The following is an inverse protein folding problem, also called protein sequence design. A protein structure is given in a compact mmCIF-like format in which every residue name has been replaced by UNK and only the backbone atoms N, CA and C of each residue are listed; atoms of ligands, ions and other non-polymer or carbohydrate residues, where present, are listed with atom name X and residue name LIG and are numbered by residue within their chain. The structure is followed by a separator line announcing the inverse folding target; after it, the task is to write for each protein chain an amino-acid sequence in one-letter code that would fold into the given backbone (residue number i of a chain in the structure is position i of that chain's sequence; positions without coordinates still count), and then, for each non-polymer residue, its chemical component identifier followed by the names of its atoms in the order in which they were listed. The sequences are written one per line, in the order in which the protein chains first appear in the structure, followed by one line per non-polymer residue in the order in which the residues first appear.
data_IF_114644914989
#
_entry.id   IF_114644914989
#
_cell.length_a   1.000
_cell.length_b   1.000
_cell.length_c   1.000
_cell.angle_alpha   90.00
_cell.angle_beta   90.00
_cell.angle_gamma   90.00
#
_symmetry.space_group_name_H-M   'P 1'
#
loop_
_entity.id
_entity.type
_entity.pdbx_description
1 polymer ?
#
# COMPACT_ATOMS: atom_id res chain seq x y z
N UNK A 1 -6.69 13.57 18.92
CA UNK A 1 -7.37 14.69 18.20
C UNK A 1 -7.86 14.16 17.01
N UNK A 2 -8.78 14.65 16.61
CA UNK A 2 -9.03 14.24 15.10
C UNK A 2 -9.10 15.90 14.32
N UNK A 3 -8.52 15.18 12.84
CA UNK A 3 -8.32 16.75 12.28
C UNK A 3 -9.48 16.30 10.76
N UNK A 4 -10.75 15.55 11.01
CA UNK A 4 -11.62 15.35 10.19
C UNK A 4 -12.21 17.15 9.87
N UNK A 5 -12.15 18.01 10.78
CA UNK A 5 -13.33 18.91 10.45
C UNK A 5 -11.98 20.36 9.37
N UNK A 6 -10.71 19.39 9.42
CA UNK A 6 -10.49 20.58 8.70
C UNK A 6 -9.86 20.14 7.34
N UNK A 7 -11.05 19.78 6.22
CA UNK A 7 -11.61 19.42 5.44
C UNK A 7 -11.55 20.13 3.83
N UNK A 8 -11.18 21.47 3.78
CA UNK A 8 -10.87 22.59 2.87
C UNK A 8 -10.14 22.04 1.66
N UNK A 9 -9.98 22.09 0.68
CA UNK A 9 -8.62 22.78 -0.36
C UNK A 9 -8.54 23.97 -0.13
N UNK A 10 -7.54 24.55 0.23
CA UNK A 10 -7.79 25.91 0.35
C UNK A 10 -6.89 26.71 -1.04
N UNK A 11 -5.68 25.94 -1.81
CA UNK A 11 -5.93 26.68 -2.99
C UNK A 11 -5.97 25.76 -4.50
N UNK A 12 -5.75 25.83 -5.15
CA UNK A 12 -5.60 25.28 -6.52
C UNK A 12 -5.06 26.08 -7.45
N UNK A 13 -3.16 25.41 -8.26
CA UNK A 13 -2.46 26.35 -9.30
C UNK A 13 -2.92 25.19 -9.95
N UNK A 14 -3.51 25.24 -11.29
CA UNK A 14 -3.51 24.59 -12.16
C UNK A 14 -2.56 24.31 -13.01
N UNK A 15 -1.29 25.73 -13.08
CA UNK A 15 -0.77 25.86 -13.90
C UNK A 15 0.66 25.26 -13.24
N UNK A 16 1.06 25.24 -12.37
CA UNK A 16 2.04 24.48 -11.66
C UNK A 16 1.44 23.42 -11.24
N UNK A 17 0.29 22.74 -11.38
CA UNK A 17 -0.23 21.34 -10.75
C UNK A 17 -0.13 21.29 -9.40
N UNK A 18 -0.22 22.43 -8.38
CA UNK A 18 -0.16 21.89 -7.34
C UNK A 18 -1.42 21.97 -6.66
N UNK A 19 -1.88 21.89 -5.10
CA UNK A 19 -2.99 22.19 -3.98
C UNK A 19 -2.27 22.30 -3.10
N UNK A 20 -2.86 23.21 -2.16
CA UNK A 20 -2.77 23.33 -0.87
C UNK A 20 -4.18 22.88 -0.41
N UNK A 21 -4.17 21.83 0.83
CA UNK A 21 -5.01 21.04 1.39
C UNK A 21 -5.05 20.80 2.98
N UNK A 22 -5.91 20.90 3.33
CA UNK A 22 -5.96 20.66 4.71
C UNK A 22 -6.42 19.17 5.17
N UNK A 23 -5.20 18.89 6.89
CA UNK A 23 -5.39 16.77 6.07
C UNK A 23 -6.44 16.19 6.29
N UNK A 24 -7.72 16.86 6.53
CA UNK A 24 -8.68 15.60 6.57
C UNK A 24 -9.64 15.88 5.24
N UNK A 25 -8.74 16.22 4.19
CA UNK A 25 -9.80 16.06 2.72
C UNK A 25 -9.60 14.89 2.31
N UNK A 26 -11.04 14.46 2.14
CA UNK A 26 -10.20 12.90 1.75
C UNK A 26 -9.64 12.69 0.31
N UNK A 27 -9.24 12.18 0.14
CA UNK A 27 -8.16 11.36 -0.76
C UNK A 27 -8.29 11.63 -2.25
N UNK A 28 -10.02 10.63 -1.79
CA UNK A 28 -10.67 10.89 -3.87
C UNK A 28 -11.70 11.96 -3.75
N UNK A 29 -11.89 13.08 -2.84
CA UNK A 29 -12.44 14.07 -2.96
C UNK A 29 -11.55 15.12 -3.74
N UNK A 30 -9.97 15.20 -3.16
CA UNK A 30 -9.25 15.74 -4.22
C UNK A 30 -8.62 15.45 -5.39
N UNK A 31 -8.95 14.54 -5.74
CA UNK A 31 -9.12 14.32 -7.10
C UNK A 31 -10.21 14.26 -7.86
N UNK A 32 -11.38 14.24 -7.41
CA UNK A 32 -12.73 14.69 -7.94
C UNK A 32 -12.90 16.25 -8.20
N UNK A 33 -12.69 17.04 -7.11
CA UNK A 33 -12.56 18.94 -7.41
C UNK A 33 -11.48 18.80 -8.16
N UNK A 34 -10.32 18.21 -8.67
CA UNK A 34 -9.53 18.47 -9.79
C UNK A 34 -9.65 17.75 -10.70
N UNK A 35 -10.34 16.70 -10.89
CA UNK A 35 -10.68 16.62 -12.19
C UNK A 35 -11.24 17.35 -13.02
N UNK A 36 -12.19 18.03 -13.27
CA UNK A 36 -12.38 19.17 -14.26
C UNK A 36 -11.26 20.30 -14.66
N UNK A 37 -10.54 19.55 -14.51
CA UNK A 37 -8.96 20.22 -14.69
C UNK A 37 -7.67 19.85 -15.57
N UNK A 38 -8.66 18.62 -15.79
CA UNK A 38 -7.43 17.38 -16.11
C UNK A 38 -6.65 17.00 -15.57
N UNK A 39 -6.74 17.08 -13.81
CA UNK A 39 -5.88 16.60 -12.47
C UNK A 39 -6.27 15.59 -12.03
N UNK A 40 -5.17 15.03 -11.41
CA UNK A 40 -5.71 14.07 -10.24
C UNK A 40 -4.90 13.83 -9.16
N UNK A 41 -5.09 13.91 -7.84
CA UNK A 41 -3.81 13.35 -6.89
C UNK A 41 -2.96 11.61 -7.10
N UNK A 42 -1.91 11.81 -7.50
CA UNK A 42 -1.91 10.33 -8.13
C UNK A 42 -2.04 9.36 -7.02
N UNK A 43 -0.96 9.67 -5.46
CA UNK A 43 -1.60 8.19 -4.64
C UNK A 43 -3.16 7.91 -4.02
N UNK A 44 -2.92 6.91 -4.17
CA UNK A 44 -4.66 5.70 -5.09
C UNK A 44 -4.45 4.71 -3.68
N UNK A 45 -4.33 5.00 -2.84
CA UNK A 45 -4.75 3.30 -1.83
C UNK A 45 -6.29 3.28 -1.89
N UNK A 46 -6.52 1.43 -1.44
CA UNK A 46 -7.78 0.90 -1.38
C UNK A 46 -8.52 1.79 -0.84
N UNK A 47 -7.95 2.91 0.54
CA UNK A 47 -9.23 2.76 0.95
C UNK A 47 -8.88 4.64 0.83
N UNK A 48 -8.86 5.12 -1.18
CA UNK A 48 -9.08 6.42 -1.05
C UNK A 48 -10.34 6.95 -0.39
N UNK A 49 -11.47 6.08 -0.90
CA UNK A 49 -12.54 6.73 -0.58
C UNK A 49 -12.86 7.14 0.84
N UNK A 50 -12.42 6.59 2.07
CA UNK A 50 -12.03 6.97 3.14
C UNK A 50 -10.80 7.43 3.97
N UNK A 51 -9.64 7.35 3.38
CA UNK A 51 -9.03 7.75 4.00
C UNK A 51 -8.41 9.49 3.57
N UNK A 52 -7.69 10.47 4.44
CA UNK A 52 -7.27 11.37 4.21
C UNK A 52 -6.21 11.57 3.88
N UNK A 53 -5.66 12.88 3.02
CA UNK A 53 -4.76 13.44 2.70
C UNK A 53 -3.64 13.37 3.39
N UNK A 54 -4.07 14.08 4.95
CA UNK A 54 -2.85 14.15 6.54
C UNK A 54 -2.60 12.07 6.64
N UNK A 55 -3.79 11.56 6.73
CA UNK A 55 -3.44 10.17 6.66
C UNK A 55 -2.35 9.71 5.96
N UNK A 56 -2.44 9.70 4.19
CA UNK A 56 -1.49 9.64 3.24
C UNK A 56 -0.34 9.97 3.88
N UNK A 57 -0.21 11.41 4.46
CA UNK A 57 0.86 11.81 4.48
C UNK A 57 1.63 11.18 5.90
N UNK A 58 0.99 11.01 6.67
CA UNK A 58 1.18 10.07 8.19
C UNK A 58 1.94 9.00 7.87
N UNK A 59 1.22 8.13 7.20
CA UNK A 59 1.77 6.65 6.51
C UNK A 59 2.98 6.61 5.46
N UNK A 60 3.00 7.20 4.67
CA UNK A 60 3.86 7.50 3.47
C UNK A 60 2.66 6.38 2.42
N UNK A 61 1.43 6.31 2.33
CA UNK A 61 0.70 5.64 1.65
C UNK A 61 0.99 5.49 0.23
N UNK A 62 0.77 4.01 -0.21
CA UNK A 62 1.02 3.62 -1.30
C UNK A 62 -0.49 3.67 -2.35
N UNK A 63 -0.13 2.33 -3.01
CA UNK A 63 -1.50 2.17 -3.62
C UNK A 63 -0.77 1.30 -4.97
N UNK A 64 -2.40 0.96 -6.06
CA UNK A 64 -1.92 -0.09 -6.94
C UNK A 64 -1.41 0.72 -7.87
N UNK A 65 -1.31 2.09 -8.33
CA UNK A 65 -0.38 2.95 -9.17
C UNK A 65 0.87 2.97 -8.53
N UNK A 66 1.95 2.39 -7.69
CA UNK A 66 3.29 3.38 -6.96
C UNK A 66 4.07 2.92 -7.68
N UNK A 67 4.19 1.83 -8.29
CA UNK A 67 5.08 1.31 -9.79
C UNK A 67 5.50 2.15 -10.33
N UNK A 68 4.56 3.29 -10.65
CA UNK A 68 4.99 4.13 -12.03
C UNK A 68 4.81 5.94 -11.54
N UNK A 69 3.50 5.72 -9.95
CA UNK A 69 3.67 6.81 -9.85
C UNK A 69 4.45 7.61 -9.09
N UNK A 70 4.96 5.98 -7.63
CA UNK A 70 5.79 6.25 -6.58
C UNK A 70 4.52 6.96 -5.39
N UNK A 71 5.01 6.37 -4.32
CA UNK A 71 4.22 7.02 -2.76
C UNK A 71 3.66 8.38 -2.39
N UNK A 72 3.20 8.47 -1.40
CA UNK A 72 3.04 9.72 -0.61
C UNK A 72 3.71 11.00 -1.17
N UNK A 73 5.23 10.46 -0.29
CA UNK A 73 6.62 11.13 -0.48
C UNK A 73 7.03 11.60 -1.66
N UNK A 74 6.50 11.07 -2.49
CA UNK A 74 6.74 12.01 -4.02
C UNK A 74 6.32 13.26 -4.74
N UNK A 75 4.61 13.22 -3.59
CA UNK A 75 3.61 13.95 -4.44
C UNK A 75 3.16 15.34 -2.99
N UNK A 76 4.47 15.11 -2.22
CA UNK A 76 4.36 15.87 -1.18
C UNK A 76 4.95 17.39 -1.56
N UNK A 77 4.81 18.62 -1.44
CA UNK A 77 5.50 19.22 -1.58
C UNK A 77 5.81 20.38 -0.59
N UNK A 78 5.12 20.70 0.74
CA UNK A 78 5.32 21.29 1.72
C UNK A 78 4.11 20.69 2.79
N UNK A 79 4.63 20.64 4.27
CA UNK A 79 3.76 20.71 5.13
C UNK A 79 3.54 21.92 5.86
N UNK A 80 2.65 22.56 6.18
CA UNK A 80 2.35 22.97 7.72
C UNK A 80 2.46 22.37 8.85
N UNK A 81 3.37 22.05 9.32
CA UNK A 81 3.32 21.87 10.84
C UNK A 81 3.20 22.56 12.37
N UNK A 82 2.36 21.46 13.25
CA UNK A 82 2.12 22.35 14.73
C UNK A 82 3.11 21.04 15.41
N UNK A 83 4.39 22.01 15.97
CA UNK A 83 5.47 20.91 16.85
C UNK A 83 4.67 20.69 18.08
N UNK A 84 5.23 20.30 18.80
CA UNK A 84 4.57 19.63 20.68
C UNK A 84 5.06 21.50 21.43
N UNK A 85 5.83 22.25 20.86
CA UNK A 85 5.74 22.95 21.78
C UNK A 85 4.81 24.16 21.43
N UNK A 86 3.93 24.01 20.52
CA UNK A 86 2.50 24.56 19.71
C UNK A 86 3.16 25.49 18.60
N UNK A 87 4.72 25.51 18.18
CA UNK A 87 5.30 26.48 17.11
C UNK A 87 4.81 25.99 15.98
N UNK A 88 4.48 26.86 14.67
CA UNK A 88 4.00 26.56 13.49
C UNK A 88 5.16 26.38 12.22
N UNK A 89 5.50 25.46 11.62
CA UNK A 89 6.42 25.55 10.86
C UNK A 89 5.95 25.06 9.49
N UNK A 90 6.58 25.49 8.42
CA UNK A 90 6.67 25.30 6.87
C UNK A 90 7.46 24.48 6.34
N UNK A 91 7.81 22.93 6.58
CA UNK A 91 8.33 22.31 6.09
C UNK A 91 8.19 21.96 4.87
N UNK A 92 9.17 22.14 3.46
CA UNK A 92 9.63 22.39 2.05
C UNK A 92 10.86 21.43 1.92
N UNK A 93 11.07 21.56 0.51
CA UNK A 93 12.25 21.19 0.03
C UNK A 93 13.67 22.04 0.32
N UNK A 94 13.44 23.13 0.27
CA UNK A 94 14.10 24.53 -0.02
C UNK A 94 14.19 25.33 1.10
N UNK A 95 13.64 25.61 1.97
CA UNK A 95 13.66 25.82 3.39
C UNK A 95 14.67 26.02 4.19
N UNK A 96 15.29 24.56 4.14
CA UNK A 96 16.17 24.05 5.21
C UNK A 96 17.62 23.49 4.10
N UNK A 97 18.89 23.29 5.29
CA UNK A 97 19.93 22.79 4.57
C UNK A 97 19.74 21.28 4.51
N UNK A 98 18.41 20.68 4.90
CA UNK A 98 18.01 19.35 5.24
C UNK A 98 16.51 19.21 4.83
N UNK A 99 16.01 18.48 3.82
CA UNK A 99 14.64 18.06 3.68
C UNK A 99 13.75 17.40 4.90
N UNK A 100 13.67 18.50 5.53
CA UNK A 100 12.71 17.86 6.95
C UNK A 100 11.20 17.33 6.47
N UNK A 101 11.02 17.79 5.62
CA UNK A 101 9.26 17.47 4.62
C UNK A 101 10.12 15.93 4.61
N UNK A 102 11.19 15.39 4.16
CA UNK A 102 11.10 13.85 4.00
C UNK A 102 11.25 13.18 5.24
N UNK A 103 11.48 13.79 6.24
CA UNK A 103 11.80 12.80 7.63
C UNK A 103 10.14 13.13 8.17
N UNK A 104 9.32 14.17 7.62
CA UNK A 104 8.02 14.24 8.26
C UNK A 104 7.07 13.24 7.59
N UNK A 105 7.15 13.48 6.27
CA UNK A 105 6.19 11.98 5.47
C UNK A 105 7.10 10.53 6.16
N UNK A 106 5.60 9.90 6.51
CA UNK A 106 5.84 8.52 7.13
C UNK A 106 5.81 8.57 8.40
N UNK A 107 6.18 9.56 9.20
CA UNK A 107 6.05 9.89 10.65
C UNK A 107 4.91 9.00 11.51
N UNK A 108 4.05 8.85 10.95
CA UNK A 108 2.76 7.84 12.02
C UNK A 108 2.71 9.02 13.08
N UNK A 109 3.09 10.80 12.30
CA UNK A 109 2.57 10.97 14.05
C UNK A 109 3.19 11.80 15.02
N UNK A 110 4.88 10.81 14.35
CA UNK A 110 5.77 10.85 16.10
C UNK A 110 6.14 12.50 16.04
N UNK A 111 5.91 13.21 15.15
CA UNK A 111 6.90 14.65 14.60
C UNK A 111 6.24 15.86 14.83
N UNK A 112 4.69 15.83 15.28
CA UNK A 112 4.13 16.95 15.06
C UNK A 112 2.87 16.73 14.41
N UNK A 113 1.95 17.94 13.76
CA UNK A 113 0.63 17.54 13.83
C UNK A 113 0.56 18.52 12.07
N UNK A 114 0.19 17.51 10.80
CA UNK A 114 0.13 18.59 9.90
C UNK A 114 -1.44 19.51 10.08
N UNK A 115 -1.17 20.40 9.38
CA UNK A 115 -2.31 21.21 9.46
C UNK A 115 -2.81 21.84 7.81
N UNK A 116 -1.93 21.97 6.89
CA UNK A 116 -1.89 22.16 5.97
C UNK A 116 -0.93 21.33 4.81
N UNK A 117 -0.85 20.96 3.68
CA UNK A 117 -0.32 19.64 2.97
C UNK A 117 -0.48 20.77 1.46
N UNK A 118 1.14 20.98 0.97
CA UNK A 118 1.27 21.29 -0.64
C UNK A 118 1.17 20.08 -1.73
N UNK A 119 0.87 19.60 -2.36
CA UNK A 119 0.47 17.76 -2.92
C UNK A 119 0.96 18.90 -4.79
N UNK A 120 1.23 17.86 -4.85
CA UNK A 120 1.68 17.69 -6.36
C UNK A 120 0.16 17.36 -7.24
N UNK A 121 -0.32 17.89 -7.74
CA UNK A 121 -1.43 17.29 -9.12
C UNK A 121 -0.79 16.51 -10.16
N UNK A 122 -0.96 15.68 -10.74
CA UNK A 122 -0.51 14.70 -11.49
C UNK A 122 -1.56 14.86 -13.19
N UNK A 123 -1.28 14.88 -14.50
CA UNK A 123 -2.17 15.36 -15.44
C UNK A 123 -3.17 13.41 -15.54
N UNK A 124 -4.33 13.84 -15.76
CA UNK A 124 -4.58 12.63 -16.10
C UNK A 124 -4.24 12.20 -17.69
N UNK A 125 -3.59 10.58 -17.70
CA UNK A 125 -3.39 9.90 -18.84
C UNK A 125 -4.08 10.00 -20.34
N UNK A 126 -3.77 10.86 -21.33
CA UNK A 126 -4.65 10.94 -22.45
C UNK A 126 -5.08 9.41 -23.11
N UNK A 127 -4.96 8.24 -22.92
CA UNK A 127 -4.86 6.96 -22.82
C UNK A 127 -4.92 5.68 -22.04
N UNK A 128 -5.41 5.30 -22.02
CA UNK A 128 -5.26 3.77 -20.80
C UNK A 128 -5.38 2.30 -21.78
N UNK A 129 -4.52 1.44 -21.37
CA UNK A 129 -5.45 -0.19 -21.68
C UNK A 129 -5.01 -0.69 -20.75
N UNK A 130 -6.53 -1.60 -19.91
CA UNK A 130 -6.63 -2.47 -18.37
C UNK A 130 -6.56 -3.61 -19.20
N UNK A 131 -5.79 -4.59 -18.54
CA UNK A 131 -5.87 -5.78 -18.99
C UNK A 131 -6.10 -6.89 -18.03
N UNK A 132 -6.97 -7.79 -17.94
CA UNK A 132 -7.11 -9.29 -16.87
C UNK A 132 -6.31 -10.41 -17.84
N UNK A 133 -5.53 -11.07 -16.63
CA UNK A 133 -4.96 -12.23 -17.47
C UNK A 133 -4.52 -12.79 -16.48
N UNK A 134 -5.37 -14.46 -16.79
CA UNK A 134 -5.32 -15.19 -16.20
C UNK A 134 -3.90 -16.17 -16.10
N UNK A 135 -3.80 -17.05 -14.97
CA UNK A 135 -2.39 -18.26 -14.92
C UNK A 135 -2.60 -18.96 -14.32
N UNK A 136 -1.81 -20.35 -14.42
CA UNK A 136 -2.13 -21.49 -13.70
C UNK A 136 -1.35 -21.49 -12.72
N UNK A 137 -0.64 -20.68 -11.81
CA UNK A 137 -0.22 -20.22 -10.80
C UNK A 137 0.58 -19.18 -10.88
N UNK A 138 0.33 -18.67 -9.07
CA UNK A 138 0.86 -18.11 -8.53
C UNK A 138 2.42 -17.30 -8.83
N UNK A 139 3.13 -18.45 -8.75
CA UNK A 139 4.45 -18.49 -9.31
C UNK A 139 4.78 -17.95 -11.00
N UNK A 140 3.72 -18.79 -12.13
CA UNK A 140 3.61 -17.84 -13.81
C UNK A 140 2.89 -16.88 -14.04
N UNK A 141 2.06 -16.35 -13.09
CA UNK A 141 2.25 -14.76 -12.79
C UNK A 141 3.21 -13.79 -12.40
N UNK A 142 4.09 -14.70 -10.99
CA UNK A 142 5.05 -13.59 -10.64
C UNK A 142 6.58 -13.68 -11.73
N UNK A 143 6.58 -14.91 -12.25
CA UNK A 143 7.73 -14.63 -13.56
C UNK A 143 7.31 -14.02 -14.72
N UNK A 144 5.93 -13.56 -15.00
CA UNK A 144 5.71 -12.84 -15.79
C UNK A 144 5.93 -11.58 -15.71
N UNK A 145 5.33 -10.78 -14.62
CA UNK A 145 5.44 -9.52 -13.48
C UNK A 145 6.79 -9.08 -13.75
N UNK A 146 7.99 -10.09 -13.21
CA UNK A 146 9.42 -9.91 -13.60
C UNK A 146 10.04 -9.74 -14.80
N UNK A 147 9.35 -10.49 -15.55
CA UNK A 147 9.41 -10.72 -17.24
C UNK A 147 9.49 -8.84 -17.87
N UNK A 148 7.98 -8.33 -17.48
CA UNK A 148 7.70 -7.04 -18.05
C UNK A 148 8.79 -5.84 -17.24
N UNK A 149 8.96 -6.20 -15.70
CA UNK A 149 9.98 -5.14 -15.49
C UNK A 149 10.71 -5.31 -16.30
N UNK A 150 11.73 -6.24 -16.25
CA UNK A 150 13.10 -6.36 -16.76
C UNK A 150 13.22 -6.08 -18.20
N UNK A 151 11.74 -6.16 -19.13
CA UNK A 151 11.73 -5.50 -20.33
C UNK A 151 11.75 -4.24 -20.94
N UNK A 152 12.14 -3.54 -19.41
CA UNK A 152 11.97 -1.95 -19.46
C UNK A 152 10.34 -1.34 -19.26
N UNK A 153 9.67 -2.31 -19.95
CA UNK A 153 7.78 -1.93 -19.28
C UNK A 153 7.63 -1.59 -17.85
N UNK A 154 7.20 -0.21 -17.49
CA UNK A 154 6.73 -0.26 -16.41
C UNK A 154 5.21 0.51 -16.56
N UNK A 155 4.12 -0.56 -16.31
CA UNK A 155 3.23 -0.24 -16.30
C UNK A 155 2.43 0.30 -15.34
N UNK A 156 1.51 1.15 -15.23
CA UNK A 156 0.70 1.98 -14.19
C UNK A 156 0.67 1.20 -13.62
N UNK A 157 0.15 -0.17 -13.15
CA UNK A 157 -0.25 -0.80 -12.35
C UNK A 157 -0.07 -2.56 -12.74
N UNK A 158 0.43 -3.59 -11.93
CA UNK A 158 0.76 -4.41 -11.91
C UNK A 158 0.19 -5.15 -10.77
N UNK A 159 -0.93 -5.85 -10.65
CA UNK A 159 -2.00 -6.37 -9.18
C UNK A 159 -2.28 -7.67 -9.35
N UNK A 160 -2.30 -8.70 -8.62
CA UNK A 160 -2.22 -10.02 -8.25
C UNK A 160 -3.57 -10.49 -7.71
N UNK A 161 -3.92 -11.53 -7.57
CA UNK A 161 -5.08 -11.41 -7.07
C UNK A 161 -4.78 -13.47 -7.02
N UNK A 162 -4.53 -14.31 -6.18
CA UNK A 162 -4.85 -15.47 -5.97
C UNK A 162 -6.50 -16.34 -6.33
N UNK A 163 -6.91 -17.46 -6.35
CA UNK A 163 -7.80 -17.96 -6.87
C UNK A 163 -8.74 -17.86 -5.73
N UNK A 164 -7.94 -18.17 -4.68
CA UNK A 164 -9.12 -17.99 -3.33
C UNK A 164 -9.94 -16.24 -3.27
N UNK A 165 -9.01 -15.57 -3.68
CA UNK A 165 -9.77 -14.38 -3.53
C UNK A 165 -10.28 -13.46 -4.65
N UNK A 166 -9.81 -14.39 -5.98
CA UNK A 166 -10.18 -13.92 -7.06
C UNK A 166 -12.11 -14.53 -7.03
N UNK A 167 -12.30 -15.90 -6.76
CA UNK A 167 -13.68 -16.36 -6.84
C UNK A 167 -14.64 -15.27 -5.43
N UNK A 168 -13.95 -15.27 -4.63
CA UNK A 168 -14.56 -14.08 -3.06
C UNK A 168 -15.09 -13.02 -4.26
N UNK A 169 -14.12 -12.14 -4.87
CA UNK A 169 -14.42 -10.84 -5.40
C UNK A 169 -15.37 -10.65 -6.49
N UNK A 170 -15.24 -12.05 -7.56
CA UNK A 170 -15.97 -12.64 -8.63
C UNK A 170 -17.41 -12.57 -8.24
N UNK A 171 -17.34 -13.64 -7.10
CA UNK A 171 -19.08 -13.44 -6.00
C UNK A 171 -19.34 -12.36 -6.00
N UNK A 172 -18.68 -11.15 -5.64
CA UNK A 172 -19.41 -10.23 -5.00
C UNK A 172 -19.51 -8.76 -5.78
N UNK A 173 -18.69 -8.79 -6.90
CA UNK A 173 -18.44 -7.61 -7.96
C UNK A 173 -19.27 -8.22 -9.45
N UNK A 174 -18.99 -9.17 -9.56
CA UNK A 174 -19.12 -10.07 -11.24
C UNK A 174 -18.47 -8.95 -12.10
N UNK A 175 -17.28 -9.10 -12.14
CA UNK A 175 -16.30 -8.32 -12.91
C UNK A 175 -15.78 -9.12 -13.99
N UNK A 176 -16.24 -10.35 -14.26
CA UNK A 176 -15.59 -11.31 -15.43
C UNK A 176 -14.48 -11.94 -15.21
N UNK A 177 -13.98 -12.23 -13.90
CA UNK A 177 -12.45 -12.72 -13.90
C UNK A 177 -12.40 -14.42 -13.95
N UNK A 178 -11.70 -14.87 -14.50
CA UNK A 178 -11.38 -15.96 -15.00
C UNK A 178 -11.70 -16.75 -13.47
N UNK A 179 -12.47 -18.10 -13.45
CA UNK A 179 -12.43 -18.48 -11.93
C UNK A 179 -11.84 -19.97 -12.04
N UNK A 180 -11.15 -20.73 -13.30
CA UNK A 180 -10.21 -21.28 -13.47
C UNK A 180 -8.82 -21.14 -13.48
N UNK A 181 -8.14 -20.26 -13.23
CA UNK A 181 -7.19 -19.56 -13.14
C UNK A 181 -6.92 -19.68 -11.79
N UNK A 182 -5.22 -20.28 -11.74
CA UNK A 182 -5.08 -20.43 -10.33
C UNK A 182 -4.31 -18.85 -9.83
N UNK A 183 -3.98 -18.03 -10.51
CA UNK A 183 -4.12 -16.77 -10.23
C UNK A 183 -4.45 -15.65 -11.31
N UNK A 184 -4.76 -14.14 -11.09
CA UNK A 184 -5.43 -13.29 -11.70
C UNK A 184 -4.03 -12.22 -11.98
N UNK A 185 -3.58 -11.54 -13.26
CA UNK A 185 -3.10 -10.57 -12.77
C UNK A 185 -3.92 -9.32 -13.39
N UNK A 186 -4.19 -7.65 -13.07
CA UNK A 186 -4.74 -6.93 -13.84
C UNK A 186 -3.25 -5.93 -14.07
N UNK A 187 -2.82 -5.70 -15.58
CA UNK A 187 -2.03 -5.13 -15.72
C UNK A 187 -2.44 -3.75 -16.35
N UNK A 188 -2.37 -2.46 -15.74
CA UNK A 188 -3.06 -0.77 -16.67
C UNK A 188 -1.58 -0.53 -17.21
N UNK A 189 -2.05 -0.27 -18.56
CA UNK A 189 -0.77 0.76 -18.98
C UNK A 189 -1.51 2.09 -19.37
N UNK A 190 -0.46 3.12 -18.84
CA UNK A 190 -1.32 4.52 -19.29
C UNK A 190 0.07 5.34 -20.24
N UNK A 191 -0.63 6.60 -20.65
CA UNK A 191 0.08 7.27 -21.60
C UNK A 191 -0.06 7.71 -22.72
N UNK A 192 0.68 7.94 -24.13
CA UNK A 192 0.03 8.29 -25.20
C UNK A 192 0.05 6.73 -25.94
N UNK A 193 -1.26 7.20 -27.08
CA UNK A 193 -1.66 6.33 -27.70
C UNK A 193 -0.82 4.89 -28.57
N UNK A 194 0.39 5.36 -29.02
CA UNK A 194 1.06 4.34 -29.77
C UNK A 194 2.00 4.01 -28.84
N UNK A 195 2.47 4.13 -27.41
CA UNK A 195 3.16 3.61 -26.33
C UNK A 195 2.27 2.93 -25.70
N UNK A 196 0.93 3.15 -25.56
CA UNK A 196 0.15 2.04 -24.95
C UNK A 196 -0.31 1.20 -25.47
N UNK A 197 -0.07 0.83 -26.68
CA UNK A 197 -0.80 -0.26 -27.66
C UNK A 197 0.75 -1.38 -27.69
N UNK A 198 1.73 -0.54 -27.46
CA UNK A 198 3.31 -0.97 -27.95
C UNK A 198 3.61 -1.59 -26.21
N UNK A 199 3.66 -1.19 -25.26
CA UNK A 199 3.94 -1.35 -23.78
C UNK A 199 2.67 -2.31 -23.88
N UNK A 200 1.45 -2.49 -23.85
CA UNK A 200 0.43 -3.81 -24.13
C UNK A 200 0.36 -4.66 -24.76
N UNK A 201 0.84 -4.42 -25.90
CA UNK A 201 1.28 -6.25 -26.66
C UNK A 201 2.35 -6.63 -26.38
N UNK A 202 3.72 -5.89 -25.74
CA UNK A 202 4.74 -6.39 -25.17
C UNK A 202 4.64 -6.84 -23.54
N UNK A 203 3.85 -6.17 -23.09
CA UNK A 203 3.17 -7.35 -21.70
C UNK A 203 2.25 -8.51 -22.26
N UNK A 204 1.25 -8.37 -23.07
CA UNK A 204 0.94 -9.63 -23.70
C UNK A 204 1.77 -10.73 -23.86
N UNK A 205 2.94 -10.64 -25.07
CA UNK A 205 3.71 -11.18 -25.47
C UNK A 205 4.50 -12.20 -24.31
N UNK A 206 4.52 -11.02 -22.85
CA UNK A 206 5.51 -11.81 -22.19
C UNK A 206 4.82 -12.75 -20.83
N UNK A 207 3.39 -12.37 -20.86
CA UNK A 207 2.42 -13.09 -20.14
C UNK A 207 2.23 -14.31 -20.76
N UNK A 208 1.99 -14.51 -22.00
CA UNK A 208 2.45 -15.60 -22.97
C UNK A 208 3.30 -16.80 -23.03
N UNK A 209 4.62 -16.33 -22.96
CA UNK A 209 5.75 -16.65 -22.81
C UNK A 209 5.68 -17.66 -21.41
N UNK A 210 5.00 -16.66 -20.46
CA UNK A 210 4.98 -17.24 -19.05
C UNK A 210 3.71 -18.21 -18.74
N UNK A 211 3.17 -18.85 -19.89
CA UNK A 211 2.02 -19.85 -19.22
C UNK A 211 0.54 -19.11 -18.53
N UNK A 212 0.19 -17.97 -19.51
CA UNK A 212 -0.82 -17.35 -19.50
C UNK A 212 -2.00 -18.24 -20.09
N UNK A 213 -3.27 -18.47 -19.46
CA UNK A 213 -4.06 -19.32 -19.76
C UNK A 213 -5.19 -18.45 -20.04
N UNK A 214 -5.51 -17.32 -19.96
CA UNK A 214 -6.83 -16.53 -20.33
C UNK A 214 -6.04 -14.85 -20.49
N UNK A 215 -6.77 -13.86 -21.51
CA UNK A 215 -6.55 -13.02 -21.50
C UNK A 215 -7.65 -12.33 -22.34
N UNK A 216 -8.02 -11.11 -21.53
CA UNK A 216 -9.40 -9.97 -21.37
C UNK A 216 -8.68 -8.73 -21.82
N UNK A 217 -9.06 -7.77 -22.96
CA UNK A 217 -8.50 -6.40 -22.35
C UNK A 217 -9.79 -5.38 -22.30
N UNK A 218 -10.18 -4.72 -21.60
CA UNK A 218 -10.87 -4.10 -21.39
C UNK A 218 -11.64 -3.31 -22.36
N UNK A 219 -12.84 -3.39 -23.18
CA UNK A 219 -13.07 -2.33 -24.37
C UNK A 219 -13.80 -1.47 -24.10
N UNK A 220 -14.31 -1.03 -23.09
CA UNK A 220 -14.73 0.26 -21.85
C UNK A 220 -14.43 0.96 -21.01
N UNK A 221 -14.55 2.25 -20.46
CA UNK A 221 -14.04 2.24 -19.39
C UNK A 221 -14.95 1.90 -17.63
N UNK A 222 -16.52 1.64 -18.24
CA UNK A 222 -17.19 0.84 -17.40
C UNK A 222 -16.37 -0.36 -17.00
N UNK A 223 -15.92 -1.18 -18.14
CA UNK A 223 -15.53 -2.74 -17.78
C UNK A 223 -13.94 -2.18 -17.19
N UNK A 224 -13.49 -1.62 -17.40
CA UNK A 224 -12.26 -1.39 -16.54
C UNK A 224 -12.47 -0.85 -14.66
N UNK A 225 -13.78 0.06 -14.75
CA UNK A 225 -14.14 0.58 -13.33
C UNK A 225 -14.39 -0.88 -12.73
N UNK A 226 -14.80 -1.66 -13.32
CA UNK A 226 -15.36 -2.86 -12.49
C UNK A 226 -14.20 -3.76 -12.37
N UNK A 227 -13.43 -3.78 -13.01
CA UNK A 227 -12.14 -4.81 -12.93
C UNK A 227 -11.78 -4.22 -11.75
N UNK A 228 -11.40 -2.84 -11.65
CA UNK A 228 -10.80 -2.36 -10.42
C UNK A 228 -11.55 -1.82 -9.18
N UNK A 229 -13.13 -1.65 -9.50
CA UNK A 229 -13.65 -2.27 -8.41
C UNK A 229 -13.81 -3.83 -7.28
N UNK A 230 -13.62 -4.73 -8.53
CA UNK A 230 -13.55 -5.70 -8.06
C UNK A 230 -11.81 -5.96 -6.97
N UNK A 231 -10.90 -5.36 -7.54
CA UNK A 231 -9.67 -5.11 -7.11
C UNK A 231 -9.53 -4.48 -5.69
N UNK A 232 -9.96 -3.20 -5.74
CA UNK A 232 -10.40 -2.41 -4.42
C UNK A 232 -10.93 -2.78 -3.50
N UNK A 233 -12.42 -3.33 -4.04
CA UNK A 233 -13.21 -4.37 -3.03
C UNK A 233 -12.73 -5.81 -2.50
N UNK A 234 -11.57 -6.39 -2.66
CA UNK A 234 -11.03 -7.62 -2.34
C UNK A 234 -11.38 -7.72 -0.54
N UNK A 235 -10.83 -7.06 -0.01
CA UNK A 235 -10.66 -7.06 1.41
C UNK A 235 -11.91 -6.95 1.85
N UNK A 236 -13.06 -6.61 1.01
CA UNK A 236 -15.02 -6.31 1.70
C UNK A 236 -15.43 -7.43 1.17
N UNK A 237 -14.86 -8.20 0.39
CA UNK A 237 -15.47 -9.78 -0.15
C UNK A 237 -14.85 -10.64 0.82
N UNK A 238 -13.59 -11.02 1.32
CA UNK A 238 -13.57 -11.52 2.40
C UNK A 238 -14.12 -11.98 3.78
N UNK A 239 -14.51 -10.64 4.17
CA UNK A 239 -15.77 -10.53 5.27
C UNK A 239 -16.99 -11.33 5.20
N UNK A 240 -17.48 -11.95 4.10
CA UNK A 240 -18.54 -13.15 3.63
C UNK A 240 -18.40 -14.79 3.78
N UNK A 241 -16.61 -14.64 3.91
CA UNK A 241 -15.54 -16.01 3.75
C UNK A 241 -15.89 -16.68 5.49
N UNK A 242 -14.77 -15.18 6.21
CA UNK A 242 -14.33 -15.39 7.43
C UNK A 242 -15.07 -14.18 8.42
N UNK A 243 -15.47 -13.76 9.85
CA UNK A 243 -15.76 -12.78 9.89
C UNK A 243 -14.53 -12.11 10.69
N UNK A 244 -13.13 -12.72 10.73
CA UNK A 244 -12.13 -11.70 11.22
C UNK A 244 -10.67 -12.23 9.97
N UNK A 245 -9.97 -11.45 9.65
CA UNK A 245 -8.68 -11.36 8.89
C UNK A 245 -7.72 -10.69 9.74
N UNK A 246 -6.49 -11.59 9.59
CA UNK A 246 -5.57 -10.23 9.43
C UNK A 246 -4.64 -10.05 8.36
N UNK A 247 -4.24 -8.96 8.12
CA UNK A 247 -3.70 -8.53 6.87
C UNK A 247 -2.21 -8.34 7.77
N UNK A 248 -1.71 -8.73 6.33
CA UNK A 248 -0.10 -8.43 7.00
C UNK A 248 0.43 -7.20 5.18
N UNK A 249 1.46 -6.78 5.69
CA UNK A 249 1.56 -5.42 4.86
C UNK A 249 3.55 -5.63 4.59
N UNK A 250 3.91 -6.29 4.20
CA UNK A 250 5.25 -6.27 3.54
C UNK A 250 5.81 -6.14 2.46
N UNK A 251 7.48 -5.69 1.76
CA UNK A 251 7.64 -5.68 0.75
C UNK A 251 8.85 -6.63 0.35
N UNK A 252 8.94 -7.72 -0.61
CA UNK A 252 10.20 -8.33 -0.54
C UNK A 252 10.64 -7.84 -2.06
N UNK A 253 12.18 -8.53 -2.90
CA UNK A 253 12.57 -8.43 -4.05
C UNK A 253 11.42 -8.95 -5.12
N UNK A 254 10.95 -8.44 -5.78
CA UNK A 254 10.33 -9.44 -7.04
C UNK A 254 10.87 -9.95 -7.42
N UNK A 255 11.79 -10.75 -7.78
CA UNK A 255 12.58 -11.96 -7.88
C UNK A 255 12.07 -12.70 -7.11
N UNK A 256 11.62 -12.78 -5.65
CA UNK A 256 11.55 -13.52 -4.28
C UNK A 256 9.76 -13.55 -4.02
N UNK A 257 9.31 -12.75 -4.76
CA UNK A 257 7.86 -12.66 -4.55
C UNK A 257 7.14 -14.14 -4.75
N UNK A 258 7.57 -15.14 -5.68
CA UNK A 258 6.54 -16.39 -5.57
C UNK A 258 7.43 -17.44 -4.53
N UNK A 259 8.28 -17.47 -3.96
CA UNK A 259 9.24 -18.33 -3.61
C UNK A 259 8.31 -17.69 -1.88
N UNK A 260 8.14 -16.45 -1.85
CA UNK A 260 7.84 -16.26 -0.10
C UNK A 260 5.96 -16.45 -0.30
N UNK A 261 5.41 -16.00 -1.53
CA UNK A 261 4.73 -16.62 -1.59
C UNK A 261 4.00 -18.04 -1.31
N UNK A 262 5.02 -18.79 -1.83
CA UNK A 262 4.96 -20.55 -0.90
C UNK A 262 5.08 -20.41 0.30
N UNK A 263 6.12 -19.86 1.02
CA UNK A 263 6.15 -20.19 2.21
C UNK A 263 5.69 -19.63 2.82
N UNK A 264 4.45 -18.20 2.66
CA UNK A 264 3.28 -18.11 3.22
C UNK A 264 2.08 -18.64 3.34
N UNK A 265 1.74 -19.67 2.02
CA UNK A 265 1.27 -20.43 2.31
C UNK A 265 1.14 -21.62 3.45
N UNK A 266 2.82 -22.15 2.95
CA UNK A 266 2.97 -23.18 4.44
C UNK A 266 2.81 -22.63 5.59
N UNK A 267 3.06 -21.70 6.40
CA UNK A 267 3.03 -21.08 7.53
C UNK A 267 1.81 -21.14 7.73
N UNK A 268 0.33 -20.65 6.60
CA UNK A 268 -0.53 -20.76 7.06
C UNK A 268 -1.57 -22.15 7.40
N UNK A 269 -0.83 -23.01 6.39
CA UNK A 269 -0.95 -24.40 6.55
C UNK A 269 -0.39 -25.17 7.82
N UNK A 270 0.83 -24.70 8.41
CA UNK A 270 1.28 -25.32 9.78
C UNK A 270 0.24 -24.60 11.20
N UNK A 271 -0.14 -23.85 10.37
CA UNK A 271 -1.40 -23.26 12.07
C UNK A 271 -2.37 -23.12 11.72
N UNK A 272 -2.86 -23.78 10.81
CA UNK A 272 -4.60 -24.32 10.48
C UNK A 272 -4.77 -23.20 10.10
N UNK A 273 -4.62 -22.48 9.09
CA UNK A 273 -5.32 -21.33 8.88
C UNK A 273 -5.39 -20.94 7.41
N UNK A 274 -6.22 -20.43 7.08
CA UNK A 274 -6.99 -20.20 5.36
C UNK A 274 -6.05 -18.85 5.23
N UNK A 275 -5.12 -18.41 4.31
CA UNK A 275 -4.55 -18.06 3.92
C UNK A 275 -5.20 -16.88 1.63
N UNK A 276 -5.30 -15.55 2.02
CA UNK A 276 -5.60 -15.18 0.66
C UNK A 276 -4.72 -13.91 -0.01
N UNK A 277 -4.01 -13.91 -1.13
CA UNK A 277 -3.29 -13.26 -1.30
C UNK A 277 -4.12 -12.15 -2.58
N UNK A 278 -3.69 -10.77 -1.72
CA UNK A 278 -3.91 -9.77 -3.14
C UNK A 278 -2.72 -8.70 -2.47
N UNK A 279 -2.31 -8.51 -3.64
CA UNK A 279 -1.25 -7.76 -3.75
C UNK A 279 -0.90 -7.13 -5.07
N UNK A 280 0.10 -6.02 -4.82
CA UNK A 280 1.23 -4.93 -5.64
C UNK A 280 1.94 -5.60 -6.73
N UNK A 281 1.76 -6.40 -6.94
CA UNK A 281 3.00 -7.50 -7.80
C UNK A 281 4.27 -6.68 -8.33
N UNK A 282 3.72 -5.51 -9.15
CA UNK A 282 4.43 -4.61 -9.53
C UNK A 282 5.83 -3.80 -8.96
N UNK A 283 5.65 -3.42 -7.19
CA UNK A 283 6.62 -3.22 -6.82
C UNK A 283 6.98 -4.50 -5.35
N UNK A 284 6.10 -5.29 -5.50
CA UNK A 284 6.88 -6.48 -4.72
C UNK A 284 5.78 -6.33 -3.32
N UNK A 285 4.55 -5.21 -3.20
CA UNK A 285 4.51 -5.29 -1.86
C UNK A 285 2.53 -6.01 -1.46
N UNK A 286 3.72 -7.34 -0.83
CA UNK A 286 2.47 -8.40 -0.13
C UNK A 286 1.57 -7.85 0.75
N UNK A 287 0.05 -8.17 0.58
CA UNK A 287 -1.07 -8.67 1.48
C UNK A 287 -1.02 -9.68 1.76
N UNK A 288 -0.93 -11.05 2.56
CA UNK A 288 -1.48 -11.84 2.43
C UNK A 288 -2.72 -11.86 3.76
N UNK A 289 -3.94 -12.39 3.65
CA UNK A 289 -4.67 -12.12 4.62
C UNK A 289 -4.72 -13.42 5.39
N UNK A 290 -4.51 -13.32 6.60
CA UNK A 290 -4.67 -14.43 7.33
C UNK A 290 -6.14 -14.54 7.84
N UNK A 291 -6.85 -15.73 7.42
CA UNK A 291 -8.59 -15.63 7.90
C UNK A 291 -9.01 -16.38 8.83
N UNK A 292 -9.94 -16.03 9.96
CA UNK A 292 -10.35 -17.20 10.87
C UNK A 292 -11.28 -16.41 11.72
N UNK A 293 -11.80 -17.10 12.52
CA UNK A 293 -13.03 -16.56 13.55
C UNK A 293 -12.28 -16.61 14.84
N UNK A 294 -12.15 -15.03 15.82
CA UNK A 294 -11.47 -15.14 17.12
C UNK A 294 -12.50 -15.79 17.79
N UNK A 295 -13.57 -16.30 17.71
CA UNK A 295 -14.39 -17.27 18.76
C UNK A 295 -14.47 -18.54 18.48
N UNK A 296 -12.47 -19.01 18.01
CA UNK A 296 -12.34 -19.99 18.29
C UNK A 296 -11.12 -20.09 19.10
N UNK A 297 -11.22 -21.46 20.08
CA UNK A 297 -10.34 -21.04 21.13
C UNK A 297 -8.91 -21.15 20.74
N UNK A 298 -7.69 -20.22 21.02
CA UNK A 298 -6.26 -20.13 20.56
C UNK A 298 -6.03 -19.69 19.20
N UNK A 299 -7.43 -19.72 18.66
CA UNK A 299 -6.89 -19.39 16.94
C UNK A 299 -6.03 -17.96 16.74
N UNK A 300 -6.27 -16.47 18.05
CA UNK A 300 -5.24 -15.53 17.42
C UNK A 300 -4.29 -15.67 17.93
N UNK A 301 -3.51 -17.02 18.56
CA UNK A 301 -2.00 -17.24 19.36
C UNK A 301 -1.49 -17.90 17.80
N UNK A 302 -1.96 -18.64 17.01
CA UNK A 302 -2.03 -19.41 15.84
C UNK A 302 -1.64 -18.03 14.62
N UNK A 303 -2.96 -17.12 14.38
CA UNK A 303 -2.66 -16.17 13.86
C UNK A 303 -1.33 -14.96 14.37
N UNK A 304 -0.92 -14.75 15.20
CA UNK A 304 0.13 -14.26 15.92
C UNK A 304 1.41 -14.84 15.56
N UNK A 305 1.82 -16.56 15.80
CA UNK A 305 2.70 -17.23 15.55
C UNK A 305 3.10 -17.19 13.85
N UNK A 306 2.01 -17.56 12.61
CA UNK A 306 1.69 -17.30 11.74
C UNK A 306 2.51 -15.68 10.78
N UNK A 307 1.82 -15.03 12.07
CA UNK A 307 2.13 -13.35 11.56
C UNK A 307 3.71 -13.19 11.56
N UNK A 308 3.90 -13.62 12.18
CA UNK A 308 5.67 -13.59 13.12
C UNK A 308 6.23 -14.39 12.01
N UNK A 309 6.18 -15.44 11.40
CA UNK A 309 6.92 -16.28 10.62
C UNK A 309 6.44 -15.55 9.34
N UNK A 310 5.70 -14.96 8.68
CA UNK A 310 5.62 -13.91 7.67
C UNK A 310 6.77 -13.17 7.60
N UNK A 311 6.56 -12.47 8.53
CA UNK A 311 7.67 -11.08 8.84
C UNK A 311 9.09 -11.62 8.64
N UNK A 312 9.25 -12.67 9.34
CA UNK A 312 10.54 -13.41 9.08
C UNK A 312 10.76 -13.63 7.97
N UNK A 313 10.11 -14.62 7.16
CA UNK A 313 10.22 -14.88 5.59
C UNK A 313 10.63 -14.25 5.05
N UNK A 314 9.85 -12.41 4.90
CA UNK A 314 9.90 -11.58 4.20
C UNK A 314 11.11 -10.72 4.63
N UNK A 315 11.66 -10.28 5.85
CA UNK A 315 13.20 -10.05 5.75
C UNK A 315 14.36 -11.30 5.48
N UNK A 316 14.17 -11.98 5.62
CA UNK A 316 15.07 -13.33 5.12
C UNK A 316 15.28 -12.97 3.62
N UNK A 317 14.46 -12.92 2.78
CA UNK A 317 14.22 -12.73 1.03
C UNK A 317 14.66 -11.34 1.08
N UNK A 318 15.28 -10.57 1.96
CA UNK A 318 15.82 -9.25 1.77
C UNK A 318 14.55 -8.36 1.45
N UNK A 319 13.21 -8.49 2.26
CA UNK A 319 12.20 -7.33 2.36
C UNK A 319 12.40 -6.57 3.29
N UNK A 320 11.35 -6.12 3.54
CA UNK A 320 11.08 -4.61 4.46
C UNK A 320 9.59 -5.08 5.41
N UNK A 321 9.69 -4.65 6.80
CA UNK A 321 8.39 -4.87 7.41
C UNK A 321 7.18 -3.75 7.35
N UNK A 322 7.13 -2.95 6.33
CA UNK A 322 6.05 -2.33 5.98
C UNK A 322 6.13 -1.67 4.76
N UNK A 323 5.23 -1.95 3.78
CA UNK A 323 5.30 -1.11 2.12
C UNK A 323 4.52 0.28 1.81
N UNK A 324 3.50 0.17 2.97
CA UNK A 324 2.39 1.02 3.11
C UNK A 324 1.43 1.47 3.88
N UNK A 325 1.28 0.55 5.29
CA UNK A 325 0.45 0.65 6.24
C UNK A 325 0.99 1.14 7.25
N UNK A 326 2.37 1.34 7.14
CA UNK A 326 3.29 1.75 8.28
C UNK A 326 3.65 0.35 9.38
N UNK A 327 4.62 0.85 11.05
CA UNK A 327 4.72 0.35 11.75
C UNK A 327 4.12 0.39 13.05
N UNK A 328 3.70 1.41 13.06
CA UNK A 328 2.42 1.56 14.43
C UNK A 328 2.70 1.11 15.80
N UNK A 329 1.84 0.30 16.33
CA UNK A 329 1.84 -0.72 17.26
C UNK A 329 2.25 -2.64 17.00
N UNK A 330 1.45 -2.54 15.94
CA UNK A 330 1.70 -3.85 15.31
C UNK A 330 2.96 -4.46 15.03
N UNK A 331 3.98 -3.75 14.05
CA UNK A 331 5.03 -4.44 14.18
C UNK A 331 6.30 -3.48 14.72
N UNK A 332 5.93 -2.82 15.87
CA UNK A 332 7.04 -2.37 16.40
C UNK A 332 8.11 -2.98 16.95
N UNK A 333 7.66 -3.93 17.60
CA UNK A 333 8.54 -5.24 18.24
C UNK A 333 9.85 -5.90 17.18
N UNK A 334 9.03 -6.28 16.21
CA UNK A 334 9.62 -6.33 14.59
C UNK A 334 10.92 -5.99 14.11
N UNK A 335 10.72 -3.95 14.77
CA UNK A 335 11.88 -3.50 14.27
C UNK A 335 13.50 -3.87 14.73
N UNK A 336 13.42 -4.48 15.82
CA UNK A 336 14.69 -5.07 16.17
C UNK A 336 15.30 -6.26 15.34
N UNK A 337 14.40 -7.29 14.31
CA UNK A 337 14.65 -7.64 13.11
C UNK A 337 15.62 -7.23 12.18
N UNK A 338 15.23 -5.90 11.99
CA UNK A 338 15.41 -5.25 10.66
C UNK A 338 16.53 -4.15 10.90
N UNK A 339 16.55 -3.58 12.28
CA UNK A 339 17.62 -2.31 12.56
C UNK A 339 18.44 -2.59 13.59
N UNK A 340 19.96 -2.60 13.55
CA UNK A 340 20.87 -2.30 14.68
C UNK A 340 20.14 -1.62 15.62
N UNK A 341 21.28 -1.65 16.94
CA UNK A 341 21.09 -0.55 17.90
C UNK A 341 21.20 0.91 17.53
N UNK A 342 22.61 1.10 16.35
CA UNK A 342 23.05 2.09 15.84
C UNK A 342 21.66 2.55 15.10
N UNK A 343 21.15 2.25 13.72
CA UNK A 343 20.01 2.99 13.60
C UNK A 343 19.12 3.11 14.31
N UNK A 344 18.57 2.52 15.04
CA UNK A 344 17.07 2.64 16.52
C UNK A 344 17.51 3.73 16.99
N UNK A 345 19.13 4.28 17.58
CA UNK A 345 19.13 5.06 18.06
C UNK A 345 19.47 6.40 17.43
N UNK A 346 19.03 6.29 15.86
CA UNK A 346 19.46 7.35 15.09
C UNK A 346 18.46 7.99 14.94
N UNK A 347 17.13 7.04 14.81
CA UNK A 347 15.53 7.47 14.29
C UNK A 347 14.91 7.93 15.91
N UNK A 348 15.39 7.47 17.11
CA UNK A 348 15.07 7.78 18.51
C UNK A 348 15.53 9.05 18.41
N UNK A 349 17.25 9.74 18.39
CA UNK A 349 17.58 10.71 18.06
C UNK A 349 16.57 12.22 17.16
N UNK A 350 16.34 11.19 16.32
CA UNK A 350 15.61 12.28 14.88
C UNK A 350 14.08 13.01 15.64
N UNK A 351 13.40 11.57 16.19
CA UNK A 351 12.04 11.84 17.13
C UNK A 351 12.37 12.50 18.23
N UNK A 352 13.48 12.68 19.38
CA UNK A 352 13.52 13.72 20.02
C UNK A 352 13.82 15.12 19.75
N UNK A 353 14.15 15.32 18.50
CA UNK A 353 14.74 16.53 17.88
C UNK A 353 12.95 17.36 16.89
N UNK A 354 12.52 16.58 16.81
CA UNK A 354 10.94 16.92 16.58
C UNK A 354 10.27 16.77 17.65
N UNK A 355 9.99 15.77 18.79
CA UNK A 355 9.14 15.69 19.86
C UNK A 355 10.08 15.87 21.05
N UNK A 356 11.19 16.74 21.75
CA UNK A 356 11.94 16.56 22.72
C UNK A 356 10.92 16.25 24.15
N UNK A 357 9.69 16.07 24.34
CA UNK A 357 8.66 15.61 25.11
C UNK A 357 7.85 14.33 25.11
N UNK A 358 8.22 13.70 24.14
CA UNK A 358 7.17 12.48 23.68
C UNK A 358 5.70 12.81 23.70
N UNK A 359 5.10 14.00 23.03
CA UNK A 359 3.84 14.08 23.27
C UNK A 359 3.11 13.70 21.96
N UNK A 360 4.04 13.77 20.93
CA UNK A 360 3.28 13.05 19.34
C UNK A 360 3.32 11.41 19.71
N UNK A 361 2.28 10.59 19.33
CA UNK A 361 2.19 9.64 19.41
C UNK A 361 2.80 8.46 20.25
N UNK A 362 2.85 9.02 21.17
CA UNK A 362 3.81 8.07 22.15
C UNK A 362 3.40 6.32 21.48
N UNK A 363 4.90 5.61 22.26
CA UNK A 363 4.80 4.38 22.22
C UNK A 363 4.65 3.34 20.61
N UNK A 364 4.95 4.55 19.97
CA UNK A 364 4.72 3.78 17.86
C UNK A 364 6.03 3.68 17.45
N UNK A 365 6.03 2.78 17.08
CA UNK A 365 6.89 2.76 16.07
C UNK A 365 8.76 2.08 16.50
N UNK A 366 9.09 3.07 17.27
CA UNK A 366 10.31 2.68 17.93
C UNK A 366 10.35 1.86 19.55
N UNK A 367 11.27 0.86 19.02
CA UNK A 367 11.02 -0.04 20.57
C UNK A 367 11.66 0.70 21.76
N UNK A 368 10.36 0.55 22.49
CA UNK A 368 11.35 0.86 23.92
C UNK A 368 11.69 -0.46 25.22
N UNK A 369 12.44 -0.31 26.19
CA UNK A 369 12.51 -1.06 27.13
C UNK A 369 11.68 -1.69 27.98
N UNK A 370 10.79 -0.86 28.04
CA UNK A 370 9.43 -1.17 28.48
C UNK A 370 8.48 -1.90 27.64
N UNK A 371 8.82 -1.83 26.23
CA UNK A 371 7.63 -2.62 25.18
C UNK A 371 7.99 -4.08 25.56
N UNK A 372 9.55 -4.72 25.68
CA UNK A 372 9.43 -6.33 25.83
C UNK A 372 8.59 -6.78 27.02
N UNK A 373 8.19 -5.61 28.27
CA UNK A 373 8.21 -6.36 29.72
C UNK A 373 6.33 -6.13 29.21
N UNK A 374 5.78 -5.86 27.93
CA UNK A 374 4.40 -5.66 27.93
C UNK A 374 3.79 -6.79 27.00
N UNK A 375 4.51 -7.89 26.74
CA UNK A 375 4.65 -8.99 26.04
C UNK A 375 3.86 -10.07 26.58
N UNK A 376 3.63 -9.55 27.97
CA UNK A 376 2.86 -11.22 29.26
C UNK A 376 2.13 -10.66 29.26
N UNK A 377 1.30 -9.34 29.11
CA UNK A 377 0.07 -8.99 29.44
C UNK A 377 -0.66 -7.98 28.75
N UNK A 378 -0.52 -7.91 27.91
CA UNK A 378 -1.81 -7.16 26.81
C UNK A 378 -2.32 -7.98 25.50
N UNK A 379 -3.62 -8.81 26.19
CA UNK A 379 -4.63 -9.49 25.12
C UNK A 379 -5.06 -8.34 24.53
N UNK A 380 -5.41 -8.10 23.20
CA UNK A 380 -6.12 -6.72 22.67
C UNK A 380 -7.71 -7.34 22.97
N UNK A 381 -7.77 -6.01 24.23
CA UNK A 381 -9.14 -5.58 24.57
C UNK A 381 -9.78 -4.79 23.64
N UNK A 382 -10.38 -5.01 23.21
CA UNK A 382 -11.54 -4.48 21.80
C UNK A 382 -11.44 -4.41 20.66
#
# INVERSE_FOLDING_TARGET
MSLMNMNRVREIDSVGRTAWVEPGVLNADLSRVVAPLGLHFAPDPSSQQSCTIGGNVANNSGGPHCLSQGVTAAHVLAVEVVLTDGSVVVLDADSAPFDLRGAFVGSEGMFGVATAIKVRLTQNPPHRATMVVGFPTIDAGARAVTAIIAAGVVPAALEMMDAPITRAVEAYVGAGFPLDAGALLIIEVEGLRHGVEADTSKCLELCKVHDATSVRRCATEEERALVWKGRKTAFGAIARIQPNYYLHDTVVPRKRLAEVLGRVGEIAESEDLQVMNVFHAGDGNLHPLLLFDRRVPGVIDRVHRAGEAIVKASLEAGGVLSGEHGIGLEKRDYMELMFDDESLAAQTKLRHAFDPTGLANPGKVIPSPASCADRAGEGLST
#
